data_IF_082939627220
#
_entry.id   IF_082939627220
#
_cell.length_a   1.000
_cell.length_b   1.000
_cell.length_c   1.000
_cell.angle_alpha   90.00
_cell.angle_beta   90.00
_cell.angle_gamma   90.00
#
_symmetry.space_group_name_H-M   'P 1'
#
loop_
_entity.id
_entity.type
_entity.pdbx_description
1 polymer ?
#
# COMPACT_ATOMS: atom_id res chain seq x y z
N UNK A 1 -38.20 -17.75 -13.26
CA UNK A 1 -36.96 -18.72 -13.44
C UNK A 1 -36.11 -17.87 -14.39
N UNK A 2 -35.59 -17.22 -14.84
CA UNK A 2 -35.02 -16.65 -15.70
C UNK A 2 -34.14 -15.62 -15.65
N UNK A 3 -35.21 -14.50 -13.98
CA UNK A 3 -34.67 -13.07 -13.68
C UNK A 3 -33.52 -13.24 -12.58
N UNK A 4 -34.12 -14.91 -11.75
CA UNK A 4 -32.36 -15.03 -11.08
C UNK A 4 -31.07 -15.39 -11.27
N UNK A 5 -30.79 -16.32 -13.03
CA UNK A 5 -29.82 -16.35 -13.56
C UNK A 5 -29.12 -15.39 -13.59
N UNK A 6 -29.66 -14.00 -14.19
CA UNK A 6 -28.89 -12.67 -14.66
C UNK A 6 -28.13 -11.92 -13.51
N UNK A 7 -28.86 -12.14 -12.41
CA UNK A 7 -27.81 -11.14 -11.17
C UNK A 7 -26.80 -12.29 -10.58
N UNK A 8 -26.43 -13.26 -11.10
CA UNK A 8 -25.44 -14.36 -10.27
C UNK A 8 -24.31 -14.36 -11.52
N UNK A 9 -24.55 -14.08 -12.71
CA UNK A 9 -24.01 -13.79 -13.78
C UNK A 9 -22.74 -12.53 -13.79
N UNK A 10 -23.54 -11.22 -13.22
CA UNK A 10 -23.04 -10.01 -13.30
C UNK A 10 -21.52 -9.83 -12.77
N UNK A 11 -21.20 -10.67 -11.22
CA UNK A 11 -20.20 -10.66 -10.39
C UNK A 11 -18.86 -11.95 -10.60
N UNK A 12 -19.08 -12.23 -12.14
CA UNK A 12 -18.07 -13.55 -12.31
C UNK A 12 -16.59 -12.76 -13.38
N UNK A 13 -16.01 -11.74 -12.66
CA UNK A 13 -15.11 -11.57 -12.92
C UNK A 13 -14.73 -9.75 -12.04
N UNK A 14 -15.27 -9.36 -11.21
CA UNK A 14 -14.95 -8.47 -10.79
C UNK A 14 -14.63 -8.37 -9.47
N UNK A 15 -13.39 -8.18 -8.92
CA UNK A 15 -12.57 -8.49 -8.32
C UNK A 15 -12.83 -7.67 -6.40
N UNK A 16 -13.47 -7.74 -5.68
CA UNK A 16 -13.76 -6.71 -4.29
C UNK A 16 -12.62 -6.69 -3.19
N UNK A 17 -12.00 -5.64 -3.91
CA UNK A 17 -11.22 -4.51 -3.26
C UNK A 17 -11.74 -3.65 -1.92
N UNK A 18 -10.85 -3.95 -0.60
CA UNK A 18 -10.59 -3.03 0.32
C UNK A 18 -9.37 -2.41 0.23
N UNK A 19 -9.79 -1.41 0.78
CA UNK A 19 -8.35 -0.10 0.40
C UNK A 19 -8.02 -0.26 1.78
N UNK A 20 -6.21 -0.36 1.93
CA UNK A 20 -5.58 -0.20 3.75
C UNK A 20 -4.85 1.20 3.61
N UNK A 21 -5.74 2.42 4.49
CA UNK A 21 -4.99 3.76 4.12
C UNK A 21 -6.45 4.52 4.04
N UNK A 22 -7.01 4.84 4.93
CA UNK A 22 -8.09 6.30 4.29
C UNK A 22 -7.62 7.27 4.21
N UNK A 23 -6.26 7.68 4.23
CA UNK A 23 -5.88 9.18 3.67
C UNK A 23 -6.22 9.79 2.17
N UNK A 24 -5.51 10.59 2.05
CA UNK A 24 -5.10 11.22 0.59
C UNK A 24 -4.68 10.03 -0.33
N UNK A 25 -3.70 9.07 -0.18
CA UNK A 25 -3.51 8.50 -1.34
C UNK A 25 -4.55 6.98 -1.30
N UNK A 26 -5.20 6.87 -0.18
CA UNK A 26 -6.25 5.70 0.02
C UNK A 26 -7.80 6.55 -1.07
N UNK A 27 -7.65 7.69 -0.87
CA UNK A 27 -8.67 8.38 -1.81
C UNK A 27 -8.46 8.28 -2.86
N UNK A 28 -7.64 9.12 -3.58
CA UNK A 28 -6.80 8.75 -4.82
C UNK A 28 -6.60 7.52 -5.76
N UNK A 29 -6.64 6.56 -4.98
CA UNK A 29 -6.64 4.79 -5.54
C UNK A 29 -8.38 4.39 -5.79
N UNK A 30 -8.89 5.57 -4.39
CA UNK A 30 -10.68 4.79 -4.86
C UNK A 30 -10.79 5.72 -6.06
N UNK A 31 -10.46 6.39 -6.51
CA UNK A 31 -11.13 7.22 -7.77
C UNK A 31 -10.72 6.18 -8.74
N UNK A 32 -9.13 6.07 -8.99
CA UNK A 32 -8.54 5.15 -9.92
C UNK A 32 -8.95 3.72 -10.18
N UNK A 33 -9.25 3.42 -8.94
CA UNK A 33 -10.35 1.88 -8.72
C UNK A 33 -11.85 1.89 -9.45
N UNK A 34 -12.39 3.02 -9.45
CA UNK A 34 -14.22 3.52 -9.26
C UNK A 34 -13.85 3.98 -11.20
N UNK A 35 -12.58 4.71 -12.15
CA UNK A 35 -12.46 4.72 -13.17
C UNK A 35 -12.36 3.41 -13.70
N UNK A 36 -12.09 1.96 -13.24
CA UNK A 36 -11.93 0.36 -13.55
C UNK A 36 -12.76 -0.46 -13.21
N UNK A 37 -13.28 -0.82 -14.50
CA UNK A 37 -14.79 -1.78 -14.33
C UNK A 37 -14.04 -3.52 -14.25
N UNK A 38 -12.63 -3.20 -13.70
CA UNK A 38 -12.16 -4.56 -13.02
C UNK A 38 -12.05 -4.79 -11.31
N UNK A 39 -12.11 -3.41 -11.02
CA UNK A 39 -12.39 -3.90 -9.27
C UNK A 39 -13.21 -3.00 -8.95
N UNK A 40 -14.14 -4.08 -7.85
CA UNK A 40 -15.00 -3.37 -6.68
C UNK A 40 -14.76 -2.94 -5.12
N UNK A 41 -14.62 -1.52 -5.74
CA UNK A 41 -14.01 -1.26 -3.96
C UNK A 41 -15.21 -1.67 -2.90
N UNK A 42 -15.23 -2.11 -1.79
CA UNK A 42 -16.06 -2.16 -0.55
C UNK A 42 -16.06 -1.99 0.52
N UNK A 43 -14.39 -1.50 1.48
CA UNK A 43 -14.39 -0.92 2.22
C UNK A 43 -13.00 -0.10 2.13
N UNK A 44 -12.51 0.90 3.43
CA UNK A 44 -11.59 1.04 3.81
C UNK A 44 -11.33 0.31 5.62
N UNK A 45 -9.68 0.49 5.70
CA UNK A 45 -9.93 -0.16 6.28
C UNK A 45 -8.70 1.36 7.04
N UNK A 46 -8.68 1.23 8.33
CA UNK A 46 -7.43 2.25 8.97
C UNK A 46 -7.33 2.16 10.34
N UNK A 47 -6.29 3.00 11.18
CA UNK A 47 -6.24 2.29 12.60
C UNK A 47 -5.43 3.92 13.10
N UNK A 48 -5.83 4.94 12.39
CA UNK A 48 -5.87 6.30 12.95
C UNK A 48 -7.39 6.02 14.31
N UNK A 49 -7.75 6.95 14.70
CA UNK A 49 -8.91 7.15 15.97
C UNK A 49 -9.67 8.28 15.38
N UNK A 50 -9.38 9.03 14.55
CA UNK A 50 -10.19 9.73 14.23
C UNK A 50 -11.04 9.53 13.29
N UNK A 51 -10.88 8.38 11.89
CA UNK A 51 -11.24 7.96 11.08
C UNK A 51 -11.98 7.22 10.61
N UNK A 52 -11.56 6.10 12.04
CA UNK A 52 -12.31 4.55 11.73
C UNK A 52 -13.69 4.87 12.81
N UNK A 53 -14.69 3.89 11.51
CA UNK A 53 -15.73 3.96 12.31
C UNK A 53 -16.61 5.54 11.02
N UNK A 54 -16.00 6.42 10.13
CA UNK A 54 -16.27 7.45 9.80
C UNK A 54 -17.12 6.60 8.00
N UNK A 55 -16.91 7.49 7.04
CA UNK A 55 -17.66 7.21 6.03
C UNK A 55 -16.66 8.13 5.13
N UNK A 56 -15.42 7.74 3.95
CA UNK A 56 -15.05 8.20 3.07
C UNK A 56 -15.19 7.87 2.01
N UNK A 57 -15.85 8.71 1.22
CA UNK A 57 -16.66 8.84 -0.43
C UNK A 57 -17.54 7.86 -0.66
N UNK A 58 -18.35 8.05 0.46
CA UNK A 58 -19.45 6.55 0.20
C UNK A 58 -19.33 5.11 1.09
N UNK A 59 -18.00 5.14 1.60
CA UNK A 59 -17.42 3.80 1.64
C UNK A 59 -17.05 3.83 3.32
N UNK A 60 -17.62 2.77 4.45
CA UNK A 60 -17.13 2.71 5.59
C UNK A 60 -16.02 2.69 5.84
N UNK A 61 -15.16 3.36 6.78
CA UNK A 61 -13.84 2.96 7.51
C UNK A 61 -13.73 2.18 8.76
N UNK A 62 -13.18 0.79 8.40
CA UNK A 62 -13.08 -0.34 9.25
C UNK A 62 -11.80 -0.02 10.41
N UNK A 63 -11.79 -0.23 11.51
CA UNK A 63 -10.49 -0.65 12.23
C UNK A 63 -9.90 -2.12 11.37
N UNK A 64 -8.30 -1.76 11.37
CA UNK A 64 -7.84 -2.71 11.11
C UNK A 64 -7.64 -4.32 12.02
N UNK A 65 -7.98 -4.44 13.14
CA UNK A 65 -8.03 -4.98 13.91
C UNK A 65 -9.69 -5.82 13.44
N UNK A 66 -10.46 -5.21 12.78
CA UNK A 66 -11.84 -5.97 12.75
C UNK A 66 -12.15 -6.49 11.32
N UNK A 67 -10.69 -6.78 10.65
CA UNK A 67 -10.27 -7.39 9.15
C UNK A 67 -11.07 -8.66 9.44
N UNK A 68 -11.07 -9.29 9.97
CA UNK A 68 -11.57 -10.75 10.10
C UNK A 68 -13.08 -10.74 9.69
N UNK A 69 -13.79 -10.26 10.63
CA UNK A 69 -15.23 -10.18 10.63
C UNK A 69 -15.92 -9.31 9.24
N UNK A 70 -14.78 -7.94 9.10
CA UNK A 70 -15.63 -7.34 7.45
C UNK A 70 -15.23 -8.24 6.71
N UNK A 71 -13.87 -8.80 6.47
CA UNK A 71 -13.57 -10.13 5.42
C UNK A 71 -14.68 -10.65 4.63
N UNK A 72 -15.23 -11.63 6.02
CA UNK A 72 -15.77 -12.42 5.63
C UNK A 72 -17.31 -11.83 4.90
N UNK A 73 -17.60 -10.99 5.72
CA UNK A 73 -18.71 -10.35 5.84
C UNK A 73 -19.31 -9.53 4.24
N UNK A 74 -18.25 -9.03 3.78
CA UNK A 74 -17.95 -7.81 2.68
C UNK A 74 -17.24 -8.85 1.19
N UNK A 75 -16.99 -10.37 1.74
CA UNK A 75 -15.75 -11.13 0.71
C UNK A 75 -14.82 -10.74 -0.26
N UNK A 76 -14.03 -10.13 0.73
CA UNK A 76 -13.13 -9.01 0.24
C UNK A 76 -11.95 -10.33 -0.36
N UNK A 77 -11.93 -9.89 -1.71
CA UNK A 77 -10.84 -10.93 -2.36
C UNK A 77 -9.42 -10.26 -2.66
N UNK A 78 -9.63 -8.76 -2.34
CA UNK A 78 -8.07 -8.19 -2.19
C UNK A 78 -8.07 -6.87 -1.55
N UNK A 79 -6.70 -6.60 -0.97
CA UNK A 79 -6.43 -5.55 -0.11
C UNK A 79 -5.06 -4.86 -0.56
N UNK A 80 -5.61 -3.44 -0.97
CA UNK A 80 -4.91 -2.68 -1.38
C UNK A 80 -4.24 -1.64 -0.05
N UNK A 81 -2.66 -1.91 -0.26
CA UNK A 81 -2.09 -1.12 0.84
C UNK A 81 -1.84 0.39 0.60
N UNK A 82 -2.52 1.72 0.62
CA UNK A 82 -2.86 2.82 0.47
C UNK A 82 -1.65 3.40 1.08
N UNK A 83 -0.71 3.43 1.94
CA UNK A 83 0.05 3.80 2.93
C UNK A 83 1.52 4.48 2.83
N UNK A 84 1.36 5.29 1.32
CA UNK A 84 2.67 5.46 1.07
C UNK A 84 4.06 6.31 1.95
N UNK A 85 3.18 7.25 3.03
CA UNK A 85 3.94 7.62 4.07
C UNK A 85 4.53 6.50 5.22
N UNK A 86 4.07 5.65 5.18
CA UNK A 86 3.98 4.74 6.65
C UNK A 86 5.66 4.45 6.65
N UNK A 87 6.03 4.19 7.31
CA UNK A 87 7.46 3.57 7.70
C UNK A 87 7.29 2.15 7.43
N UNK A 88 8.29 1.77 6.69
CA UNK A 88 8.45 0.11 6.31
C UNK A 88 7.73 -0.77 7.79
N UNK A 89 8.37 -0.35 9.34
CA UNK A 89 7.87 -1.37 10.39
C UNK A 89 6.17 -1.06 9.77
N UNK A 90 5.76 -0.12 9.63
CA UNK A 90 4.23 -0.58 9.94
C UNK A 90 3.38 -0.83 8.55
N UNK A 91 4.13 -0.43 7.15
CA UNK A 91 3.79 -1.57 6.58
C UNK A 91 3.87 -3.00 6.54
N UNK A 92 5.01 -3.45 6.89
CA UNK A 92 5.10 -4.75 7.63
C UNK A 92 3.75 -5.47 8.81
N UNK A 93 3.29 -4.46 9.92
CA UNK A 93 2.50 -4.58 10.62
C UNK A 93 0.90 -4.98 10.28
N UNK A 94 0.74 -3.79 9.02
CA UNK A 94 0.05 -4.45 8.23
C UNK A 94 -0.41 -5.79 7.54
N UNK A 95 0.64 -6.13 6.82
CA UNK A 95 0.86 -6.85 5.74
C UNK A 95 0.62 -8.36 6.75
N UNK A 96 1.66 -8.67 7.97
CA UNK A 96 1.77 -9.51 8.89
C UNK A 96 -0.04 -9.58 9.84
N UNK A 97 -0.69 -8.55 9.74
CA UNK A 97 -2.48 -8.91 10.18
C UNK A 97 -3.26 -9.49 9.34
N UNK A 98 -2.98 -9.39 7.75
CA UNK A 98 -3.68 -9.81 6.67
C UNK A 98 -3.45 -11.18 6.36
N UNK A 99 -1.68 -11.76 6.40
CA UNK A 99 -1.06 -12.88 6.10
C UNK A 99 -2.78 -14.05 6.35
N UNK A 100 -2.45 -14.18 7.70
CA UNK A 100 -3.72 -15.36 8.22
C UNK A 100 -5.23 -15.50 6.83
N UNK A 101 -5.18 -14.59 6.31
CA UNK A 101 -6.73 -14.49 5.84
C UNK A 101 -6.49 -14.71 4.19
N UNK A 102 -6.14 -15.50 3.74
CA UNK A 102 -5.43 -15.81 1.96
C UNK A 102 -6.28 -15.36 0.83
N UNK A 103 -6.15 -13.54 1.34
CA UNK A 103 -6.42 -12.23 0.59
C UNK A 103 -5.43 -12.22 -0.47
N UNK A 104 -5.51 -11.65 -1.42
CA UNK A 104 -3.95 -11.25 -2.45
C UNK A 104 -4.28 -9.63 -1.43
N UNK A 105 -2.72 -9.31 -1.43
CA UNK A 105 -2.07 -8.05 -1.34
C UNK A 105 -1.05 -7.11 -1.95
N UNK A 106 -1.79 -5.91 -2.13
CA UNK A 106 -0.72 -5.28 -3.05
C UNK A 106 -0.10 -4.27 -2.35
N UNK A 107 0.29 -3.32 -3.06
CA UNK A 107 0.48 -2.11 -2.29
C UNK A 107 0.94 -0.81 -3.23
N UNK A 108 0.34 0.25 -2.90
CA UNK A 108 1.35 1.62 -3.68
C UNK A 108 2.71 1.33 -2.98
N UNK A 109 3.59 2.07 -3.58
CA UNK A 109 5.15 2.61 -3.37
C UNK A 109 5.47 3.45 -2.56
N UNK A 110 6.36 3.85 -1.82
CA UNK A 110 6.92 5.00 -0.88
C UNK A 110 6.63 5.99 -2.09
N UNK A 111 6.26 7.07 -0.89
CA UNK A 111 6.43 8.48 -1.29
C UNK A 111 7.27 9.33 -2.57
N UNK A 112 8.74 8.45 -2.01
CA UNK A 112 9.76 8.24 -2.89
C UNK A 112 9.59 7.92 -4.33
N UNK A 113 9.31 7.20 -4.59
CA UNK A 113 9.13 6.57 -5.50
C UNK A 113 7.70 6.52 -6.82
N UNK A 114 6.90 7.56 -5.87
CA UNK A 114 5.67 7.95 -6.81
C UNK A 114 5.88 9.52 -7.62
N UNK A 115 6.17 9.05 -9.39
CA UNK A 115 6.66 10.25 -10.07
C UNK A 115 4.88 10.87 -10.62
N UNK A 116 5.22 12.24 -10.01
CA UNK A 116 4.10 13.20 -10.51
C UNK A 116 3.28 13.35 -9.28
N UNK A 117 3.23 12.69 -8.18
CA UNK A 117 1.79 13.08 -6.99
C UNK A 117 0.46 12.24 -7.29
N UNK A 118 0.25 12.11 -8.57
CA UNK A 118 -0.91 11.33 -9.07
C UNK A 118 -0.92 9.66 -9.09
N UNK A 119 -1.91 9.18 -8.26
CA UNK A 119 -1.73 7.52 -8.24
C UNK A 119 -2.68 6.91 -8.91
N UNK A 120 -2.10 6.18 -10.37
CA UNK A 120 -2.64 5.14 -11.06
C UNK A 120 -3.00 3.97 -10.64
N UNK A 121 -3.58 2.99 -10.78
CA UNK A 121 -3.50 1.43 -11.49
C UNK A 121 -2.37 0.84 -11.87
N UNK A 122 -1.07 1.64 -12.44
CA UNK A 122 0.21 0.84 -12.71
C UNK A 122 1.19 1.26 -11.81
N UNK A 123 0.80 2.03 -10.53
CA UNK A 123 1.78 2.29 -9.12
C UNK A 123 1.46 0.64 -8.31
N UNK A 124 0.38 0.07 -8.80
CA UNK A 124 0.41 -1.40 -7.72
C UNK A 124 1.02 -2.13 -8.17
N UNK A 125 1.86 -2.54 -7.31
CA UNK A 125 2.85 -3.56 -7.11
C UNK A 125 2.00 -4.67 -6.28
N UNK A 126 2.90 -5.71 -6.32
CA UNK A 126 2.62 -6.83 -5.31
C UNK A 126 3.86 -6.49 -4.36
N UNK A 127 3.10 -6.92 -2.96
CA UNK A 127 3.91 -6.74 -1.95
C UNK A 127 5.64 -7.15 -2.44
N UNK A 128 6.52 -6.57 -2.13
CA UNK A 128 7.70 -6.84 -2.78
C UNK A 128 8.43 -7.67 -0.86
N UNK A 129 9.34 -8.63 -1.09
CA UNK A 129 9.95 -9.27 -0.45
C UNK A 129 10.79 -8.03 0.70
N UNK A 130 11.11 -7.08 -0.16
CA UNK A 130 12.00 -6.37 0.35
C UNK A 130 11.43 -5.02 1.51
N UNK A 131 9.75 -5.18 1.49
CA UNK A 131 8.97 -4.77 1.90
C UNK A 131 9.13 -5.20 3.44
N UNK A 132 9.09 -6.63 3.24
CA UNK A 132 8.64 -7.52 4.19
C UNK A 132 10.33 -7.32 5.14
N UNK A 133 11.47 -7.65 4.86
CA UNK A 133 12.49 -7.82 5.13
C UNK A 133 13.78 -6.77 5.57
N UNK A 134 13.36 -5.82 4.50
CA UNK A 134 13.75 -4.71 4.56
C UNK A 134 13.88 -3.71 6.16
N UNK A 135 15.16 -3.08 5.93
CA UNK A 135 15.48 -2.16 7.74
C UNK A 135 15.11 -0.18 6.98
N UNK A 136 14.36 -0.25 7.86
CA UNK A 136 14.02 1.61 7.40
C UNK A 136 14.81 2.29 7.26
N UNK A 137 15.43 2.81 6.24
CA UNK A 137 16.86 3.67 5.19
C UNK A 137 16.72 5.02 6.98
N UNK A 138 17.97 4.82 7.32
CA UNK A 138 18.27 5.35 8.25
C UNK A 138 18.77 7.02 7.52
N UNK A 139 18.26 8.53 7.83
CA UNK A 139 18.47 9.26 7.11
C UNK A 139 19.85 10.00 7.60
N UNK A 140 20.75 9.94 6.45
CA UNK A 140 22.63 10.32 6.39
C UNK A 140 22.27 11.39 7.77
N UNK A 141 23.44 11.23 8.69
CA UNK A 141 23.09 12.35 9.94
C UNK A 141 24.28 13.49 9.24
N UNK A 142 23.65 14.82 8.84
CA UNK A 142 25.07 15.54 8.02
C UNK A 142 25.95 16.23 8.91
N UNK A 143 26.04 16.12 10.25
CA UNK A 143 27.45 16.27 10.49
C UNK A 143 28.07 15.23 10.48
N UNK A 144 28.03 14.25 10.39
CA UNK A 144 29.21 13.31 10.31
C UNK A 144 29.60 13.39 8.97
N UNK A 145 28.48 14.12 7.79
CA UNK A 145 29.16 13.83 6.09
C UNK A 145 30.14 15.34 6.19
N UNK A 146 29.91 16.11 7.19
CA UNK A 146 30.51 17.21 7.14
C UNK A 146 31.80 16.76 7.26
N UNK A 147 31.82 16.07 8.83
CA UNK A 147 33.00 16.00 9.25
C UNK A 147 34.15 15.00 8.61
N UNK A 148 33.67 14.29 7.97
CA UNK A 148 34.38 12.95 7.15
C UNK A 148 34.39 13.11 6.04
N UNK A 149 33.52 13.61 5.17
CA UNK A 149 33.66 13.30 3.83
C UNK A 149 33.71 15.16 3.24
N UNK A 150 33.17 15.96 3.37
CA UNK A 150 33.25 16.92 3.12
C UNK A 150 34.38 17.78 2.91
N UNK A 151 34.51 18.18 1.52
CA UNK A 151 36.44 18.25 1.78
C UNK A 151 37.40 17.72 0.81
N UNK A 152 36.85 16.81 1.29
CA UNK A 152 38.04 15.17 1.08
C UNK A 152 38.03 15.24 0.07
N UNK A 153 39.44 13.90 -0.27
CA UNK A 153 39.59 13.30 -1.60
C UNK A 153 38.93 11.70 -0.83
N UNK A 154 37.59 11.20 -1.99
CA UNK A 154 37.41 10.10 -1.22
C UNK A 154 37.72 9.15 -2.15
N UNK A 155 37.87 7.91 -2.10
CA UNK A 155 37.97 7.02 -3.19
C UNK A 155 37.02 5.62 -2.53
N UNK A 156 36.03 5.35 -3.34
CA UNK A 156 35.48 4.31 -3.85
C UNK A 156 35.69 3.06 -4.47
N UNK A 157 36.08 1.91 -3.78
CA UNK A 157 36.21 1.09 -4.08
C UNK A 157 35.09 -0.14 -4.65
N UNK A 158 34.76 -0.83 -5.45
CA UNK A 158 33.84 -1.34 -6.21
C UNK A 158 32.53 -0.62 -6.59
N UNK A 159 32.71 0.64 -7.13
CA UNK A 159 32.10 1.45 -7.58
C UNK A 159 30.50 1.35 -8.77
N UNK A 160 31.36 -0.27 -9.21
CA UNK A 160 30.13 -1.30 -10.49
C UNK A 160 29.35 -1.65 -9.70
N UNK A 161 29.52 -2.13 -8.59
CA UNK A 161 28.47 -3.14 -7.76
C UNK A 161 27.35 -2.44 -7.05
N UNK A 162 25.90 -3.10 -6.43
CA UNK A 162 24.97 -2.37 -5.96
C UNK A 162 25.26 -1.22 -4.66
N UNK A 163 26.29 -1.54 -4.28
CA UNK A 163 26.82 -0.86 -2.92
C UNK A 163 27.99 0.23 -3.31
N UNK A 164 28.62 -0.25 -3.85
CA UNK A 164 29.31 0.88 -4.51
C UNK A 164 28.72 2.02 -5.36
N UNK A 165 27.64 1.60 -6.01
CA UNK A 165 27.32 2.78 -6.93
C UNK A 165 26.30 3.45 -6.20
N UNK A 166 26.08 2.79 -5.03
CA UNK A 166 25.30 3.86 -4.47
C UNK A 166 25.42 4.92 -3.43
N UNK A 167 26.97 4.76 -3.02
CA UNK A 167 28.07 6.02 -2.66
C UNK A 167 28.64 6.52 -2.94
N UNK A 168 28.23 6.70 -4.58
CA UNK A 168 29.07 7.55 -5.60
C UNK A 168 28.01 8.30 -6.08
#
# INVERSE_FOLDING_TARGET
RWMVRLILLEDAGVRRVAIYGAGSAGRQLLAALQASNEYKPVAFFDDGRGIVGTTVLGFRVYAGKDFAAVHERLRIDEVLIALPSASRARRREVIARLEPFKVHVRALPGMTQLVGGEISMSDIRDVDITDLLGRDPVPPVPELLQQDITGKCVLVTGAGGSIGSELC
#
